data_IF_095940340754
#
_entry.id   IF_095940340754
#
_cell.length_a   1.000
_cell.length_b   1.000
_cell.length_c   1.000
_cell.angle_alpha   90.00
_cell.angle_beta   90.00
_cell.angle_gamma   90.00
#
_symmetry.space_group_name_H-M   'P 1'
#
loop_
_entity.id
_entity.type
_entity.pdbx_description
1 polymer ?
#
# COMPACT_ATOMS: atom_id res chain seq x y z
N UNK A 1 -42.56 -2.59 -14.60
CA UNK A 1 -42.36 -1.27 -15.81
C UNK A 1 -41.28 -0.81 -15.89
N UNK A 2 -40.53 -0.18 -16.94
CA UNK A 2 -39.93 0.31 -17.20
C UNK A 2 -38.61 -0.57 -17.43
N UNK A 3 -38.32 -1.14 -17.95
CA UNK A 3 -37.24 -2.84 -18.63
C UNK A 3 -36.30 -2.11 -19.16
N UNK A 4 -36.72 -1.08 -20.01
CA UNK A 4 -35.74 -0.12 -21.14
C UNK A 4 -34.36 0.76 -20.50
N UNK A 5 -35.81 1.19 -19.38
CA UNK A 5 -34.98 2.60 -18.07
C UNK A 5 -33.48 2.23 -18.06
N UNK A 6 -33.56 0.58 -17.09
CA UNK A 6 -32.57 -0.02 -16.13
C UNK A 6 -31.82 -0.42 -17.53
N UNK A 7 -32.52 -1.34 -18.66
CA UNK A 7 -31.46 -2.20 -19.27
C UNK A 7 -30.20 -1.16 -20.00
N UNK A 8 -30.95 0.44 -20.92
CA UNK A 8 -30.25 0.99 -21.46
C UNK A 8 -29.60 2.03 -20.72
N UNK A 9 -30.42 2.62 -19.86
CA UNK A 9 -29.90 3.76 -19.42
C UNK A 9 -29.08 3.83 -17.78
N UNK A 10 -29.64 3.01 -16.55
CA UNK A 10 -28.64 2.51 -15.42
C UNK A 10 -27.09 1.90 -16.34
N UNK A 11 -27.95 0.92 -16.74
CA UNK A 11 -26.53 0.11 -17.30
C UNK A 11 -25.48 0.55 -18.01
N UNK A 12 -25.06 2.24 -18.06
CA UNK A 12 -23.90 3.01 -18.04
C UNK A 12 -22.92 3.66 -17.36
N UNK A 13 -24.45 3.29 -15.92
CA UNK A 13 -23.59 3.68 -14.82
C UNK A 13 -22.95 2.89 -14.06
N UNK A 14 -21.95 1.83 -13.38
CA UNK A 14 -21.91 1.28 -12.49
C UNK A 14 -22.45 1.40 -11.50
N UNK A 15 -22.87 0.73 -10.78
CA UNK A 15 -23.42 0.53 -9.10
C UNK A 15 -21.85 0.51 -8.55
N UNK A 16 -21.66 1.77 -7.31
CA UNK A 16 -20.65 1.48 -7.00
C UNK A 16 -21.20 1.59 -5.08
N UNK A 17 -20.59 0.62 -4.65
CA UNK A 17 -20.73 0.59 -2.97
C UNK A 17 -19.27 0.63 -2.70
N UNK A 18 -19.23 2.26 -1.41
CA UNK A 18 -18.15 2.57 -1.09
C UNK A 18 -18.32 2.74 0.36
N UNK A 19 -17.31 2.72 1.20
CA UNK A 19 -17.11 2.59 2.36
C UNK A 19 -16.15 3.77 2.99
N UNK A 20 -16.44 4.36 3.94
CA UNK A 20 -15.05 5.57 4.37
C UNK A 20 -13.95 4.51 4.84
N UNK A 21 -12.98 4.95 4.62
CA UNK A 21 -11.80 4.20 5.15
C UNK A 21 -11.20 5.30 5.92
N UNK A 22 -11.59 5.61 7.34
CA UNK A 22 -11.30 6.21 8.32
C UNK A 22 -10.00 6.05 9.20
N UNK A 23 -10.18 4.62 9.86
CA UNK A 23 -8.82 4.13 10.83
C UNK A 23 -7.37 4.08 9.94
N UNK A 24 -7.55 3.96 8.44
CA UNK A 24 -5.99 3.66 8.33
C UNK A 24 -5.24 4.33 8.11
N UNK A 25 -5.12 5.96 7.96
CA UNK A 25 -4.47 7.19 7.78
C UNK A 25 -2.97 6.93 9.08
N UNK A 26 -3.41 6.40 10.19
CA UNK A 26 -2.61 6.47 11.15
C UNK A 26 -1.35 5.13 10.88
N UNK A 27 -2.30 4.25 9.88
CA UNK A 27 -1.26 3.05 9.64
C UNK A 27 -0.48 3.01 8.74
N UNK A 28 -0.29 4.11 7.73
CA UNK A 28 0.07 4.67 6.42
C UNK A 28 1.20 5.57 7.51
N UNK A 29 1.56 6.33 7.98
CA UNK A 29 2.32 7.04 9.00
C UNK A 29 3.23 6.49 9.53
N UNK A 30 2.94 5.23 10.36
CA UNK A 30 3.79 4.80 11.82
C UNK A 30 4.19 3.18 10.23
N UNK A 31 3.74 2.58 9.73
CA UNK A 31 4.42 1.71 8.58
C UNK A 31 5.96 2.19 7.45
N UNK A 32 4.94 3.95 7.40
CA UNK A 32 6.13 4.27 6.55
C UNK A 32 7.60 4.97 7.65
N UNK A 33 7.11 5.34 8.84
CA UNK A 33 8.29 5.19 10.35
C UNK A 33 8.97 3.76 9.81
N UNK A 34 8.63 2.85 9.84
CA UNK A 34 8.53 1.48 10.34
C UNK A 34 9.80 1.13 9.10
N UNK A 35 9.63 1.61 7.97
CA UNK A 35 10.64 1.07 6.70
C UNK A 35 11.59 1.95 7.40
N UNK A 36 11.60 2.87 7.24
CA UNK A 36 12.50 4.09 7.48
C UNK A 36 14.06 3.43 8.85
N UNK A 37 13.18 2.78 9.71
CA UNK A 37 14.56 2.23 10.52
C UNK A 37 15.08 1.04 10.12
N UNK A 38 13.98 0.57 8.93
CA UNK A 38 15.07 -1.12 8.56
C UNK A 38 16.57 -0.88 8.19
N UNK A 39 17.20 -2.24 7.97
CA UNK A 39 18.59 -1.96 7.64
C UNK A 39 18.65 -3.32 6.58
N UNK A 40 19.35 -2.86 5.67
CA UNK A 40 19.67 -3.80 4.24
C UNK A 40 18.97 -5.32 4.82
N UNK A 41 19.38 -5.80 5.89
CA UNK A 41 19.36 -7.20 6.37
C UNK A 41 17.60 -7.80 6.50
N UNK A 42 17.03 -6.72 7.06
CA UNK A 42 15.88 -7.29 7.10
C UNK A 42 14.76 -7.16 6.43
N UNK A 43 14.92 -6.90 5.06
CA UNK A 43 14.18 -7.25 3.95
C UNK A 43 15.17 -7.95 2.84
N UNK A 44 14.21 -8.39 1.73
CA UNK A 44 14.55 -8.80 0.22
C UNK A 44 14.13 -7.94 -0.64
N UNK A 45 14.49 -7.55 -1.43
CA UNK A 45 14.16 -6.81 -2.88
C UNK A 45 14.21 -7.65 -3.55
N UNK A 46 12.93 -7.91 -4.83
CA UNK A 46 13.56 -8.48 -5.97
C UNK A 46 12.66 -7.67 -7.22
N UNK A 47 13.73 -6.84 -7.72
CA UNK A 47 13.66 -5.71 -8.63
C UNK A 47 13.09 -6.15 -10.24
N UNK A 48 13.28 -7.12 -10.43
CA UNK A 48 12.77 -8.20 -11.76
C UNK A 48 10.69 -8.03 -11.57
N UNK A 49 10.18 -8.55 -10.17
CA UNK A 49 9.10 -8.27 -9.87
C UNK A 49 8.57 -7.28 -9.10
N UNK A 50 9.23 -5.93 -9.00
CA UNK A 50 9.27 -5.23 -8.34
C UNK A 50 8.35 -5.75 -6.69
N UNK A 51 8.96 -6.67 -6.12
CA UNK A 51 8.48 -7.08 -4.72
C UNK A 51 9.28 -6.92 -3.72
N UNK A 52 8.81 -6.44 -2.87
CA UNK A 52 9.69 -6.60 -1.45
C UNK A 52 9.23 -7.17 -0.04
N UNK A 53 9.87 -8.11 0.10
CA UNK A 53 9.73 -8.93 1.63
C UNK A 53 10.22 -8.40 2.61
N UNK A 54 9.66 -9.35 3.60
CA UNK A 54 10.55 -8.47 5.10
C UNK A 54 11.23 -10.31 5.58
N UNK A 55 12.60 -10.08 6.19
CA UNK A 55 13.11 -11.12 6.62
C UNK A 55 12.88 -11.62 7.99
N UNK A 56 13.37 -12.64 8.11
CA UNK A 56 12.63 -13.34 9.89
C UNK A 56 12.87 -12.05 10.73
N UNK A 57 14.58 -11.57 10.11
CA UNK A 57 14.80 -10.54 11.35
C UNK A 57 13.97 -9.21 11.30
N UNK A 58 13.66 -8.62 9.90
CA UNK A 58 12.77 -7.69 9.84
C UNK A 58 11.52 -8.24 10.44
N UNK A 59 10.71 -8.83 10.51
CA UNK A 59 9.45 -10.03 11.04
C UNK A 59 9.33 -9.68 12.26
N UNK A 60 10.56 -10.15 12.74
CA UNK A 60 10.85 -9.54 14.65
C UNK A 60 10.48 -8.00 14.54
N UNK A 61 11.47 -7.71 14.01
CA UNK A 61 11.81 -5.96 14.36
C UNK A 61 10.34 -5.42 14.13
N UNK A 62 9.50 -5.85 13.14
CA UNK A 62 8.12 -5.33 13.40
C UNK A 62 7.30 -5.57 14.26
N UNK A 63 7.17 -6.75 14.81
CA UNK A 63 6.75 -7.57 16.17
C UNK A 63 7.01 -6.50 17.44
N UNK A 64 8.60 -6.45 17.54
CA UNK A 64 8.84 -5.77 18.65
C UNK A 64 8.36 -3.52 18.37
N UNK A 65 9.25 -3.28 17.02
CA UNK A 65 7.88 -2.00 17.04
C UNK A 65 6.86 -1.72 16.94
N UNK A 66 5.36 -2.71 16.97
CA UNK A 66 4.45 -2.04 16.43
C UNK A 66 3.55 -2.93 18.07
N UNK A 67 4.86 -4.13 18.39
CA UNK A 67 4.42 -4.19 19.99
C UNK A 67 2.93 -5.31 20.05
N UNK A 68 3.19 -6.21 18.63
CA UNK A 68 2.29 -7.09 18.47
C UNK A 68 3.20 -8.25 18.58
N UNK A 69 2.08 -9.46 19.25
CA UNK A 69 2.70 -10.59 19.41
C UNK A 69 3.18 -11.36 17.84
N UNK A 70 2.32 -11.69 16.79
CA UNK A 70 2.50 -11.86 15.77
C UNK A 70 2.04 -10.82 14.28
N UNK A 71 2.76 -10.48 13.84
CA UNK A 71 2.86 -9.26 12.74
C UNK A 71 2.09 -9.86 11.25
N UNK A 72 1.93 -12.06 11.19
CA UNK A 72 1.23 -12.28 9.90
C UNK A 72 -0.34 -12.37 10.47
N UNK A 73 -0.78 -12.53 12.10
CA UNK A 73 -1.90 -12.57 12.20
C UNK A 73 -3.32 -11.73 11.62
N UNK A 74 -4.37 -12.66 11.74
CA UNK A 74 -5.80 -11.79 10.70
C UNK A 74 -6.02 -10.64 11.56
N UNK A 75 -5.70 -10.48 12.64
CA UNK A 75 -5.61 -9.06 13.21
C UNK A 75 -5.09 -8.08 12.74
N UNK A 76 -3.90 -8.23 12.03
CA UNK A 76 -2.77 -7.65 11.89
C UNK A 76 -2.65 -7.00 10.41
N UNK A 77 -3.65 -7.53 9.24
CA UNK A 77 -3.42 -7.71 7.95
C UNK A 77 -3.44 -6.37 7.29
N UNK A 78 -4.47 -5.27 7.84
CA UNK A 78 -4.05 -3.91 7.59
C UNK A 78 -2.80 -3.85 7.92
N UNK A 79 -2.44 -3.40 8.95
CA UNK A 79 -1.14 -3.16 9.38
C UNK A 79 -0.29 -3.96 8.36
N UNK A 80 0.06 -5.03 8.04
CA UNK A 80 0.66 -5.87 7.30
C UNK A 80 0.85 -5.42 5.54
N UNK A 81 -0.34 -4.89 5.43
CA UNK A 81 -0.67 -4.16 4.03
C UNK A 81 0.08 -2.75 4.02
N UNK A 82 -0.41 -2.22 5.10
CA UNK A 82 0.75 -1.04 4.85
C UNK A 82 1.76 -0.77 5.49
N UNK A 83 2.47 -1.87 5.41
CA UNK A 83 3.96 -2.08 5.62
C UNK A 83 4.51 -2.44 4.26
N UNK A 84 3.86 -2.84 3.70
CA UNK A 84 4.21 -3.92 2.19
C UNK A 84 4.38 -2.92 1.30
N UNK A 85 3.37 -2.10 1.63
CA UNK A 85 3.24 -0.60 0.32
C UNK A 85 4.08 0.68 1.00
N UNK A 86 4.21 0.92 2.28
CA UNK A 86 5.49 1.64 2.60
C UNK A 86 6.75 1.47 2.43
N UNK A 87 7.16 -0.21 2.33
CA UNK A 87 8.28 -0.46 1.74
C UNK A 87 8.64 -0.95 0.41
N UNK A 88 7.61 -0.62 -0.59
CA UNK A 88 7.46 -0.41 -1.85
C UNK A 88 7.46 0.91 -2.48
N UNK A 89 7.00 2.01 -1.59
CA UNK A 89 6.74 3.23 -1.54
C UNK A 89 8.57 3.77 -1.11
N UNK A 90 9.47 3.46 0.05
CA UNK A 90 10.54 3.72 -0.15
C UNK A 90 12.06 2.87 -0.88
N UNK A 91 11.43 1.73 -1.23
CA UNK A 91 12.88 1.61 -1.75
C UNK A 91 12.73 0.92 -3.46
N UNK A 92 11.48 0.38 -4.03
CA UNK A 92 11.25 0.52 -4.81
C UNK A 92 10.92 1.50 -6.15
N UNK A 93 9.68 1.94 -5.57
CA UNK A 93 9.55 3.69 -6.39
C UNK A 93 10.61 4.05 -6.25
N UNK A 94 10.37 5.20 -7.29
CA UNK A 94 12.28 6.65 -7.87
C UNK A 94 11.30 7.29 -7.93
N UNK A 95 11.46 8.81 -7.59
CA UNK A 95 11.00 9.86 -7.81
C UNK A 95 11.87 10.47 -9.22
N UNK A 96 10.38 11.69 -10.15
CA UNK A 96 11.13 11.58 -11.61
C UNK A 96 11.37 10.48 -12.78
N UNK A 97 10.92 9.08 -12.01
CA UNK A 97 11.06 7.81 -12.62
C UNK A 97 9.34 7.27 -12.26
N UNK A 98 9.01 6.88 -11.41
CA UNK A 98 7.39 6.33 -11.58
C UNK A 98 6.87 7.30 -10.88
N UNK A 99 7.49 8.57 -10.52
CA UNK A 99 6.54 9.45 -9.61
C UNK A 99 6.85 11.04 -9.93
N UNK A 100 5.97 11.90 -9.86
CA UNK A 100 6.37 13.40 -9.81
C UNK A 100 5.66 13.58 -8.69
N UNK A 101 6.48 14.87 -8.14
CA UNK A 101 5.89 15.81 -6.78
C UNK A 101 5.68 16.71 -7.21
N UNK A 102 4.50 17.54 -7.70
CA UNK A 102 3.41 18.89 -8.06
C UNK A 102 2.38 19.24 -6.68
N UNK A 103 2.92 20.80 -7.02
CA UNK A 103 1.47 21.30 -6.24
C UNK A 103 1.37 20.49 -4.93
N UNK A 104 2.19 19.98 -4.55
CA UNK A 104 1.98 18.80 -3.20
C UNK A 104 1.17 17.65 -3.29
N UNK A 105 0.65 17.07 -4.07
CA UNK A 105 0.48 16.11 -4.62
C UNK A 105 1.12 15.11 -5.61
N UNK A 106 1.38 14.15 -5.64
CA UNK A 106 1.71 12.77 -6.32
C UNK A 106 1.41 12.65 -7.27
N UNK A 107 2.35 12.55 -8.45
CA UNK A 107 1.67 12.54 -9.91
C UNK A 107 2.54 11.26 -10.39
N UNK A 108 1.41 9.86 -10.48
CA UNK A 108 1.86 8.71 -11.39
C UNK A 108 2.83 9.44 -13.04
N UNK A 109 3.73 8.66 -13.26
CA UNK A 109 4.14 8.21 -14.65
C UNK A 109 3.69 7.25 -15.22
N UNK A 110 3.38 7.60 -16.30
CA UNK A 110 2.59 6.33 -17.28
C UNK A 110 3.95 6.14 -17.96
N UNK A 111 4.71 4.71 -17.90
CA UNK A 111 5.83 3.98 -19.07
C UNK A 111 5.44 3.81 -20.48
N UNK A 112 4.30 4.16 -20.85
CA UNK A 112 3.68 4.71 -22.42
C UNK A 112 3.86 5.33 -22.79
N UNK A 113 3.73 6.64 -22.21
CA UNK A 113 3.94 7.63 -22.62
C UNK A 113 5.03 8.80 -22.60
#
# INVERSE_FOLDING_TARGET
DEVDSVLIDEARTPLIISSYAKKEKRFYIDANRFAKVLKPNHYIIDLESDTIELTEEGIKKGEDFFRIPNLYDSNNIILLHCIKNALKANFIMEKNKDYLVSNNQILIIDQFT
#
